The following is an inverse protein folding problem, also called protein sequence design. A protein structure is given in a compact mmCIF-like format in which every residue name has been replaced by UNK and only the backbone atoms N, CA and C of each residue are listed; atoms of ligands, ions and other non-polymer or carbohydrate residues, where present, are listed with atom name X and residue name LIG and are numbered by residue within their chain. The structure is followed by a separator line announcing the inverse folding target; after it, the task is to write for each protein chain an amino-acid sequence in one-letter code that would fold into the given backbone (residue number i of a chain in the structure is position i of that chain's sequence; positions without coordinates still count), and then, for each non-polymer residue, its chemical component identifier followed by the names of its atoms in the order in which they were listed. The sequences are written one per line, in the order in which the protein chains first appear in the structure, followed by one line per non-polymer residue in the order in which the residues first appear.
data_IF_659302577638
#
_entry.id   IF_659302577638
#
_cell.length_a   1.000
_cell.length_b   1.000
_cell.length_c   1.000
_cell.angle_alpha   90.00
_cell.angle_beta   90.00
_cell.angle_gamma   90.00
#
_symmetry.space_group_name_H-M   'P 1'
#
loop_
_entity.id
_entity.type
_entity.pdbx_description
1 polymer ?
#
# COMPACT_ATOMS: atom_id res chain seq x y z
N UNK A 1 76.56 -14.73 -38.51
CA UNK A 1 75.48 -14.27 -37.71
C UNK A 1 74.12 -14.48 -38.44
N UNK A 2 73.39 -15.58 -38.57
CA UNK A 2 72.46 -15.95 -39.60
C UNK A 2 70.83 -15.89 -38.89
N UNK A 3 70.03 -14.98 -39.38
CA UNK A 3 68.79 -15.06 -38.58
C UNK A 3 67.76 -16.29 -38.59
N UNK A 4 67.57 -16.95 -37.69
CA UNK A 4 66.75 -17.81 -37.62
C UNK A 4 65.15 -17.08 -37.59
N UNK A 5 64.64 -17.25 -38.74
CA UNK A 5 63.00 -16.48 -39.17
C UNK A 5 62.00 -17.92 -38.46
N UNK A 6 61.39 -17.92 -37.01
CA UNK A 6 60.36 -18.71 -36.70
C UNK A 6 59.22 -18.30 -37.40
N UNK A 7 58.71 -19.37 -38.09
CA UNK A 7 57.40 -19.44 -38.37
C UNK A 7 56.55 -19.53 -37.58
N UNK A 8 55.76 -18.70 -37.08
CA UNK A 8 54.36 -19.89 -36.36
C UNK A 8 53.03 -19.85 -36.79
N UNK A 9 53.02 -21.15 -37.61
CA UNK A 9 52.09 -21.58 -38.07
C UNK A 9 50.68 -21.80 -36.86
N UNK A 10 49.80 -20.95 -36.88
CA UNK A 10 48.41 -20.95 -36.31
C UNK A 10 47.39 -22.25 -37.03
N UNK A 11 47.52 -23.12 -36.15
CA UNK A 11 46.45 -24.28 -36.64
C UNK A 11 44.96 -23.67 -36.63
N UNK A 12 44.07 -23.36 -37.48
CA UNK A 12 42.68 -22.82 -37.00
C UNK A 12 41.75 -24.26 -36.71
N UNK A 13 42.04 -24.31 -35.28
CA UNK A 13 40.95 -25.95 -35.28
C UNK A 13 39.69 -25.34 -35.80
N UNK A 14 39.49 -26.38 -36.91
CA UNK A 14 37.81 -25.76 -37.61
C UNK A 14 36.44 -26.39 -36.52
N UNK A 15 36.33 -25.26 -35.88
CA UNK A 15 35.51 -25.65 -35.19
C UNK A 15 34.06 -25.92 -36.27
N UNK A 16 33.65 -27.17 -35.74
CA UNK A 16 31.98 -27.87 -35.92
C UNK A 16 31.20 -27.32 -35.97
N UNK A 17 30.24 -26.99 -37.16
CA UNK A 17 28.89 -25.91 -37.16
C UNK A 17 28.07 -26.52 -35.76
N UNK A 18 27.58 -25.72 -34.81
CA UNK A 18 26.84 -25.70 -33.86
C UNK A 18 25.47 -26.31 -34.61
N UNK A 19 24.82 -27.33 -34.32
CA UNK A 19 23.56 -27.63 -35.00
C UNK A 19 22.55 -26.77 -34.33
N UNK A 20 22.01 -26.29 -35.27
CA UNK A 20 20.50 -25.21 -35.62
C UNK A 20 19.58 -25.69 -34.72
N UNK A 21 19.30 -24.61 -33.78
CA UNK A 21 18.02 -25.07 -32.67
C UNK A 21 17.19 -24.64 -33.82
N UNK A 22 16.60 -26.33 -34.16
CA UNK A 22 15.14 -26.50 -34.48
C UNK A 22 14.64 -25.29 -35.50
N UNK A 23 14.40 -25.87 -37.19
CA UNK A 23 13.32 -25.99 -37.77
C UNK A 23 12.39 -26.90 -37.08
N UNK A 24 11.70 -26.51 -35.83
CA UNK A 24 10.35 -27.08 -35.97
C UNK A 24 9.43 -26.49 -36.75
N UNK A 25 9.01 -27.61 -38.15
CA UNK A 25 8.18 -27.13 -38.90
C UNK A 25 6.92 -27.94 -38.00
N UNK A 26 6.15 -26.48 -37.69
CA UNK A 26 4.34 -26.33 -37.48
C UNK A 26 3.49 -27.57 -38.21
N UNK A 27 3.89 -28.72 -37.48
CA UNK A 27 2.83 -29.30 -38.17
C UNK A 27 1.25 -29.23 -37.02
N UNK A 28 0.39 -28.46 -38.53
CA UNK A 28 -0.84 -27.90 -37.89
C UNK A 28 -1.82 -28.47 -36.63
N UNK A 29 -1.59 -29.89 -36.59
CA UNK A 29 -2.30 -30.08 -35.55
C UNK A 29 -1.77 -29.55 -34.25
N UNK A 30 -2.88 -29.31 -33.76
CA UNK A 30 -3.06 -28.38 -32.60
C UNK A 30 -3.09 -29.83 -31.50
N UNK A 31 -1.47 -29.67 -30.83
CA UNK A 31 -1.34 -31.06 -29.83
C UNK A 31 -2.02 -30.43 -28.31
N UNK A 32 -2.91 -31.37 -28.03
CA UNK A 32 -3.89 -31.52 -26.71
C UNK A 32 -2.98 -30.98 -25.90
N UNK A 33 -2.87 -29.63 -25.16
CA UNK A 33 -1.91 -29.28 -23.70
C UNK A 33 -2.74 -30.52 -22.95
N UNK A 34 -2.18 -31.20 -22.37
CA UNK A 34 -1.85 -32.34 -21.74
C UNK A 34 -0.98 -32.04 -20.50
N UNK A 35 -1.42 -32.42 -19.25
CA UNK A 35 -0.95 -32.25 -17.97
C UNK A 35 0.75 -32.77 -17.91
N UNK A 36 1.09 -34.08 -18.26
CA UNK A 36 2.15 -34.84 -18.62
C UNK A 36 2.92 -34.26 -19.36
N UNK A 37 2.36 -33.67 -20.68
CA UNK A 37 3.16 -32.78 -21.59
C UNK A 37 3.85 -31.42 -21.22
N UNK A 38 3.13 -30.61 -20.15
CA UNK A 38 3.08 -29.48 -19.44
C UNK A 38 4.05 -29.73 -18.34
N UNK A 39 4.52 -30.61 -17.52
CA UNK A 39 5.01 -31.57 -16.59
C UNK A 39 6.53 -31.47 -17.48
N UNK A 40 6.31 -32.29 -17.83
CA UNK A 40 7.82 -32.62 -19.27
C UNK A 40 8.04 -31.51 -19.42
N UNK A 41 7.77 -30.54 -20.58
CA UNK A 41 7.96 -29.29 -20.83
C UNK A 41 8.59 -28.00 -19.57
N UNK A 42 7.96 -28.34 -18.51
CA UNK A 42 8.50 -27.29 -17.24
C UNK A 42 9.90 -28.28 -16.90
N UNK A 43 10.05 -29.26 -16.80
CA UNK A 43 11.10 -29.74 -16.17
C UNK A 43 12.59 -29.94 -16.97
N UNK A 44 11.95 -29.97 -18.62
CA UNK A 44 12.56 -29.78 -19.98
C UNK A 44 13.37 -28.53 -19.63
N UNK A 45 12.74 -27.74 -19.27
CA UNK A 45 13.40 -26.40 -19.47
C UNK A 45 12.92 -25.62 -18.03
N UNK A 46 14.10 -25.72 -16.87
CA UNK A 46 13.84 -25.48 -15.29
C UNK A 46 14.32 -23.99 -14.96
N UNK A 47 14.51 -23.29 -16.19
CA UNK A 47 15.11 -22.11 -16.39
C UNK A 47 14.00 -20.63 -17.07
N UNK A 48 12.68 -21.31 -17.47
CA UNK A 48 11.75 -20.41 -18.26
C UNK A 48 10.45 -20.07 -17.54
N UNK A 49 10.18 -18.93 -17.81
CA UNK A 49 9.30 -18.55 -16.92
C UNK A 49 7.81 -18.41 -17.58
N UNK A 50 6.34 -18.58 -16.89
CA UNK A 50 5.57 -19.18 -17.59
C UNK A 50 4.95 -18.48 -19.02
N UNK A 51 5.08 -17.16 -19.11
CA UNK A 51 5.24 -16.66 -20.55
C UNK A 51 5.97 -17.34 -21.88
N UNK A 52 7.18 -17.75 -20.88
CA UNK A 52 8.06 -18.46 -22.32
C UNK A 52 7.58 -20.06 -22.66
N UNK A 53 6.94 -20.68 -21.64
CA UNK A 53 6.65 -21.78 -21.36
C UNK A 53 5.16 -22.00 -22.18
N UNK A 54 4.31 -20.71 -22.06
CA UNK A 54 2.71 -20.53 -23.21
C UNK A 54 3.22 -20.42 -24.49
N UNK A 55 4.65 -19.36 -24.40
CA UNK A 55 5.23 -19.41 -26.37
C UNK A 55 5.62 -20.84 -27.21
N UNK A 56 6.37 -21.80 -26.15
CA UNK A 56 6.53 -22.79 -26.19
C UNK A 56 5.66 -23.79 -26.78
N UNK A 57 4.53 -23.67 -25.98
CA UNK A 57 3.40 -24.54 -25.77
C UNK A 57 2.25 -24.41 -26.87
N UNK A 58 2.45 -22.83 -27.56
CA UNK A 58 1.96 -22.37 -28.67
C UNK A 58 0.17 -22.00 -27.85
N UNK A 59 0.29 -22.10 -26.70
CA UNK A 59 -0.93 -21.57 -25.65
C UNK A 59 -1.02 -19.80 -25.38
N UNK A 60 -2.33 -19.95 -24.34
CA UNK A 60 -1.84 -18.55 -23.88
C UNK A 60 -1.53 -18.66 -22.52
N UNK A 61 -0.60 -17.38 -22.04
CA UNK A 61 0.06 -17.67 -20.65
C UNK A 61 -1.04 -17.95 -19.36
N UNK A 62 -2.69 -17.75 -19.63
CA UNK A 62 -3.40 -17.67 -18.77
C UNK A 62 -3.53 -19.46 -17.93
N UNK A 63 -3.93 -19.79 -19.65
CA UNK A 63 -4.17 -21.52 -19.73
C UNK A 63 -3.03 -22.57 -18.72
N UNK A 64 -1.79 -22.49 -19.07
CA UNK A 64 -0.47 -22.38 -18.61
C UNK A 64 -0.46 -21.90 -17.70
N UNK A 65 -0.67 -20.78 -16.69
CA UNK A 65 -0.73 -20.26 -15.15
C UNK A 65 -2.12 -21.26 -14.49
N UNK A 66 -2.99 -21.27 -15.19
CA UNK A 66 -4.32 -22.21 -14.06
C UNK A 66 -3.72 -23.88 -14.56
N UNK A 67 -3.27 -24.56 -15.53
CA UNK A 67 -2.87 -25.79 -15.30
C UNK A 67 -1.72 -26.17 -14.27
N UNK A 68 -0.47 -25.12 -14.97
CA UNK A 68 0.12 -25.54 -13.63
C UNK A 68 -0.18 -25.26 -11.93
N UNK A 69 -1.47 -24.45 -11.94
CA UNK A 69 -1.78 -24.43 -10.64
C UNK A 69 -2.61 -25.79 -9.88
N UNK A 70 -3.38 -26.60 -11.19
CA UNK A 70 -3.69 -27.70 -10.74
C UNK A 70 -3.20 -28.46 -10.67
N UNK A 71 -2.03 -28.36 -11.74
CA UNK A 71 -1.39 -30.09 -11.60
C UNK A 71 -0.44 -29.35 -9.89
N UNK A 72 -0.17 -28.49 -9.68
CA UNK A 72 0.69 -28.38 -8.52
C UNK A 72 0.02 -28.36 -7.11
N UNK A 73 -1.29 -29.08 -7.01
CA UNK A 73 -2.42 -28.98 -6.20
C UNK A 73 -2.62 -30.75 -5.95
N UNK A 74 -2.40 -31.15 -7.21
CA UNK A 74 -3.07 -32.46 -6.84
C UNK A 74 -1.88 -33.72 -6.18
N UNK A 75 -0.59 -32.84 -5.46
CA UNK A 75 0.37 -33.78 -5.37
C UNK A 75 1.41 -34.44 -5.80
N UNK A 76 0.77 -34.64 -7.49
CA UNK A 76 1.87 -34.27 -8.89
C UNK A 76 2.71 -33.45 -8.62
N UNK A 77 3.12 -33.12 -8.07
CA UNK A 77 3.84 -31.87 -8.52
C UNK A 77 4.75 -31.58 -9.20
N UNK A 78 4.67 -30.75 -10.59
CA UNK A 78 5.37 -30.16 -11.29
C UNK A 78 6.45 -29.78 -10.58
N UNK A 79 6.96 -29.62 -9.47
CA UNK A 79 7.75 -28.71 -9.00
C UNK A 79 8.02 -27.74 -9.64
N UNK A 80 6.97 -26.76 -10.20
CA UNK A 80 7.12 -25.60 -10.81
C UNK A 80 6.97 -24.41 -9.60
N UNK A 81 8.01 -23.99 -9.14
CA UNK A 81 8.05 -22.78 -8.54
C UNK A 81 8.00 -22.23 -9.82
N UNK A 82 6.67 -21.00 -8.79
CA UNK A 82 6.15 -20.21 -9.36
C UNK A 82 7.29 -18.72 -9.26
N UNK A 83 8.41 -18.78 -10.92
CA UNK A 83 9.52 -18.04 -10.77
C UNK A 83 9.04 -16.40 -10.68
N UNK A 84 9.39 -15.98 -9.68
CA UNK A 84 9.49 -14.48 -9.37
C UNK A 84 9.41 -14.26 -11.00
N UNK A 85 8.68 -13.16 -11.90
CA UNK A 85 8.89 -12.52 -12.72
C UNK A 85 10.24 -11.62 -12.34
N UNK A 86 10.73 -11.75 -11.77
CA UNK A 86 11.94 -10.80 -12.18
C UNK A 86 12.84 -10.61 -13.46
N UNK A 87 12.50 -9.29 -13.84
CA UNK A 87 12.75 -8.76 -15.08
C UNK A 87 14.21 -9.10 -15.47
N UNK A 88 15.39 -8.93 -14.21
CA UNK A 88 16.77 -9.02 -14.46
C UNK A 88 17.07 -9.92 -13.01
N UNK A 89 18.54 -10.49 -13.05
CA UNK A 89 18.89 -11.01 -11.74
C UNK A 89 19.94 -10.40 -11.32
N UNK A 90 20.50 -10.71 -9.87
CA UNK A 90 21.19 -9.45 -9.05
C UNK A 90 22.24 -9.72 -9.75
N UNK A 91 23.08 -10.56 -10.01
CA UNK A 91 24.10 -10.41 -11.45
C UNK A 91 24.07 -9.14 -11.82
N UNK A 92 22.88 -9.09 -12.67
CA UNK A 92 22.52 -8.37 -13.97
C UNK A 92 22.68 -7.11 -13.13
N UNK A 93 21.87 -6.55 -12.26
CA UNK A 93 21.77 -5.48 -10.79
C UNK A 93 23.03 -5.02 -10.56
N UNK A 94 23.57 -6.16 -10.20
CA UNK A 94 24.76 -5.62 -9.48
C UNK A 94 26.05 -4.94 -10.47
N UNK A 95 26.30 -5.88 -11.65
CA UNK A 95 26.64 -4.68 -13.15
C UNK A 95 26.47 -3.89 -13.35
N UNK A 96 25.54 -3.75 -14.08
CA UNK A 96 24.73 -2.51 -14.37
C UNK A 96 25.21 -0.91 -13.29
N UNK A 97 25.21 -1.45 -11.81
CA UNK A 97 25.09 -0.23 -10.97
C UNK A 97 26.90 -0.17 -10.90
N UNK A 98 27.37 -0.87 -10.65
CA UNK A 98 29.07 -0.89 -10.29
C UNK A 98 29.66 -0.48 -12.18
N UNK A 99 28.95 -0.53 -12.90
CA UNK A 99 29.88 0.12 -14.81
C UNK A 99 28.89 1.46 -14.43
N UNK A 100 27.91 2.22 -13.71
CA UNK A 100 27.53 3.12 -14.04
C UNK A 100 26.90 3.92 -12.73
N UNK A 101 27.90 3.84 -11.88
CA UNK A 101 28.13 4.52 -9.88
C UNK A 101 27.02 6.01 -10.08
N UNK A 102 26.94 6.26 -11.74
CA UNK A 102 26.56 7.84 -11.28
C UNK A 102 25.01 7.94 -11.70
N UNK A 103 24.94 6.83 -12.57
CA UNK A 103 22.70 6.70 -12.75
C UNK A 103 21.98 7.05 -11.26
N UNK A 104 21.11 7.69 -11.83
CA UNK A 104 19.91 7.21 -10.34
C UNK A 104 18.83 6.02 -10.63
N UNK A 105 18.17 6.00 -9.50
CA UNK A 105 17.32 4.70 -9.69
C UNK A 105 16.46 4.87 -10.40
N UNK A 106 16.18 6.37 -11.16
CA UNK A 106 15.28 6.24 -12.11
C UNK A 106 15.48 5.59 -13.36
N UNK A 107 16.98 6.17 -13.72
CA UNK A 107 17.47 5.75 -14.91
C UNK A 107 17.96 4.34 -15.36
N UNK A 108 18.56 3.83 -14.04
CA UNK A 108 18.83 2.37 -13.83
C UNK A 108 17.55 1.98 -14.19
N UNK A 109 16.20 2.19 -13.63
CA UNK A 109 14.94 1.55 -13.72
C UNK A 109 14.44 1.45 -15.58
N UNK A 110 14.94 2.60 -15.83
CA UNK A 110 14.81 2.41 -17.62
C UNK A 110 15.35 0.97 -17.99
N UNK A 111 16.76 1.82 -17.86
CA UNK A 111 17.60 0.50 -18.53
C UNK A 111 17.35 -0.64 -18.34
N UNK A 112 16.94 -1.42 -17.10
CA UNK A 112 16.25 -2.70 -16.82
C UNK A 112 14.81 -3.11 -16.73
N UNK A 113 14.26 -1.86 -17.46
CA UNK A 113 12.47 -2.07 -18.01
C UNK A 113 11.72 -2.37 -16.42
N UNK A 114 12.66 -1.24 -15.65
CA UNK A 114 11.61 -2.02 -14.36
C UNK A 114 11.06 -0.82 -13.48
N UNK A 115 10.26 -1.01 -12.27
CA UNK A 115 10.10 0.45 -11.62
C UNK A 115 11.16 0.69 -10.27
N UNK A 116 11.31 2.01 -10.81
CA UNK A 116 12.29 2.58 -9.79
C UNK A 116 12.32 2.01 -8.38
N UNK A 117 11.10 1.85 -8.00
CA UNK A 117 10.89 0.88 -6.76
C UNK A 117 11.04 -0.05 -6.27
N UNK A 118 10.74 -1.32 -7.52
CA UNK A 118 11.31 -2.39 -7.33
C UNK A 118 13.27 -2.07 -7.31
N UNK A 119 13.85 -1.69 -8.18
CA UNK A 119 15.56 -1.23 -8.35
C UNK A 119 16.06 -1.20 -7.21
N UNK A 120 15.13 0.04 -6.27
CA UNK A 120 15.78 0.45 -5.35
C UNK A 120 15.62 -0.50 -3.94
N UNK A 121 14.60 -1.07 -4.27
CA UNK A 121 14.20 -2.67 -2.96
C UNK A 121 15.27 -3.87 -3.14
N UNK A 122 15.22 -4.03 -4.51
CA UNK A 122 15.92 -5.39 -4.65
C UNK A 122 18.18 -4.84 -4.76
N UNK A 123 18.09 -3.59 -4.75
CA UNK A 123 19.47 -2.87 -4.50
C UNK A 123 19.89 -2.61 -2.61
N UNK A 124 18.84 -2.78 -1.83
CA UNK A 124 18.73 -2.90 -0.10
C UNK A 124 18.81 -3.77 -0.01
N UNK A 125 18.05 -5.11 -0.77
CA UNK A 125 18.12 -6.61 -0.41
C UNK A 125 19.41 -7.37 -0.49
N UNK A 126 20.22 -6.84 -1.87
CA UNK A 126 21.08 -7.25 -2.07
C UNK A 126 22.18 -6.76 -1.15
N UNK A 127 22.28 -5.47 -1.02
CA UNK A 127 23.45 -4.94 -0.04
C UNK A 127 23.17 -5.45 1.61
N UNK A 128 21.80 -6.07 1.95
CA UNK A 128 21.82 -6.45 3.33
C UNK A 128 22.30 -7.82 3.62
N UNK A 129 22.97 -8.70 2.49
CA UNK A 129 23.48 -9.57 2.06
C UNK A 129 25.07 -9.17 2.52
N UNK A 130 25.77 -8.25 2.35
CA UNK A 130 26.94 -7.58 2.04
C UNK A 130 27.26 -6.75 1.37
N UNK A 131 27.69 -6.02 1.12
CA UNK A 131 27.97 -4.90 0.53
C UNK A 131 28.50 -5.43 -0.98
N UNK A 132 27.52 -5.04 -1.81
CA UNK A 132 28.28 -5.86 -3.15
C UNK A 132 27.66 -4.59 -4.48
N UNK A 133 27.13 -3.53 -4.14
CA UNK A 133 26.59 -2.52 -5.19
C UNK A 133 26.90 -1.52 -4.41
N UNK A 134 28.02 -0.74 -4.76
CA UNK A 134 28.55 1.13 -4.51
C UNK A 134 28.08 1.60 -5.38
N UNK A 135 26.64 2.59 -4.70
CA UNK A 135 26.56 3.46 -5.26
C UNK A 135 26.62 4.49 -4.52
N UNK A 136 26.73 5.35 -5.40
CA UNK A 136 27.04 7.19 -4.66
C UNK A 136 25.45 7.70 -4.52
N UNK A 137 25.53 7.97 -2.91
CA UNK A 137 24.00 8.66 -2.58
C UNK A 137 23.50 9.82 -3.37
N UNK A 138 23.50 10.33 -4.71
CA UNK A 138 22.67 11.59 -4.82
C UNK A 138 22.23 12.20 -3.94
N UNK A 139 22.56 13.25 -3.52
CA UNK A 139 21.93 13.95 -2.46
C UNK A 139 20.34 14.45 -3.15
N UNK A 140 19.24 14.41 -3.14
CA UNK A 140 18.10 14.79 -3.28
C UNK A 140 18.04 15.90 -3.53
N UNK A 141 17.28 16.39 -4.51
CA UNK A 141 17.46 17.77 -4.90
C UNK A 141 16.13 18.43 -4.41
N UNK A 142 16.05 18.71 -3.14
CA UNK A 142 15.13 18.81 -2.31
C UNK A 142 14.00 19.81 -3.22
N UNK A 143 13.70 19.75 -4.63
CA UNK A 143 12.68 21.46 -5.47
C UNK A 143 11.76 20.95 -4.34
N UNK A 144 10.69 20.90 -3.81
CA UNK A 144 9.83 20.95 -2.89
C UNK A 144 9.38 22.62 -2.52
N UNK A 145 9.48 23.83 -3.56
CA UNK A 145 8.92 24.61 -3.48
C UNK A 145 7.72 24.41 -2.23
N UNK A 146 7.97 25.06 -1.25
CA UNK A 146 7.04 25.00 0.16
C UNK A 146 5.70 24.91 -0.41
N UNK A 147 4.79 23.95 0.20
CA UNK A 147 2.75 24.66 -0.26
C UNK A 147 2.65 25.52 1.11
N UNK A 148 2.60 26.15 0.25
CA UNK A 148 1.66 27.33 0.85
C UNK A 148 0.31 26.78 0.93
N UNK A 149 -0.34 26.37 1.44
CA UNK A 149 -2.08 26.60 1.85
C UNK A 149 -2.36 26.78 3.28
N UNK A 150 -2.11 28.76 3.78
CA UNK A 150 -2.49 28.73 4.68
C UNK A 150 -4.76 28.78 4.30
N UNK A 151 -5.18 28.51 4.86
CA UNK A 151 -6.66 28.45 5.05
C UNK A 151 -7.09 29.40 5.39
N UNK A 152 -7.73 30.49 4.53
CA UNK A 152 -7.90 31.70 4.68
C UNK A 152 -8.72 32.33 6.08
N UNK A 153 -10.19 31.63 6.27
CA UNK A 153 -11.25 31.74 6.94
C UNK A 153 -10.50 31.72 8.52
N UNK A 154 -9.44 31.11 9.07
CA UNK A 154 -8.86 31.08 10.14
C UNK A 154 -8.18 32.21 10.56
N UNK A 155 -7.79 32.83 9.87
CA UNK A 155 -7.17 34.39 10.44
C UNK A 155 -7.54 35.29 10.38
N UNK A 156 -9.17 35.46 10.15
CA UNK A 156 -10.18 36.40 10.73
C UNK A 156 -10.66 36.10 11.61
N UNK A 157 -10.91 34.89 12.98
CA UNK A 157 -11.41 35.12 14.06
C UNK A 157 -10.00 34.96 14.58
N UNK A 158 -8.84 34.33 14.75
CA UNK A 158 -7.34 34.59 15.40
C UNK A 158 -7.33 35.91 15.56
N UNK A 159 -7.02 36.80 14.17
CA UNK A 159 -6.71 38.10 14.53
C UNK A 159 -7.85 39.00 15.20
N UNK A 160 -9.16 38.72 15.24
CA UNK A 160 -10.43 39.51 16.05
C UNK A 160 -9.90 38.80 17.69
N UNK A 161 -9.43 37.60 18.55
CA UNK A 161 -8.86 37.52 19.61
C UNK A 161 -7.48 37.85 19.86
N UNK A 162 -7.04 38.23 19.05
CA UNK A 162 -5.51 38.59 19.22
C UNK A 162 -5.67 40.10 19.94
N UNK A 163 -6.56 41.13 18.54
CA UNK A 163 -7.00 41.97 18.98
C UNK A 163 -7.85 42.20 20.10
N UNK A 164 -8.76 41.90 20.13
CA UNK A 164 -9.52 41.46 21.72
C UNK A 164 -9.10 41.86 23.04
N UNK A 165 -7.92 40.61 22.80
CA UNK A 165 -7.16 40.20 24.20
C UNK A 165 -6.25 41.34 24.94
N UNK A 166 -5.29 42.53 23.82
CA UNK A 166 -4.63 43.30 23.38
C UNK A 166 -4.54 44.14 22.58
N UNK A 167 -5.76 44.81 23.27
CA UNK A 167 -5.95 46.46 22.96
C UNK A 167 -5.00 47.47 23.04
N UNK A 168 -3.92 47.05 23.69
CA UNK A 168 -3.01 48.53 23.88
C UNK A 168 -1.83 48.18 22.65
N UNK A 169 -1.68 47.21 21.94
CA UNK A 169 -0.63 46.96 21.05
C UNK A 169 -0.91 47.39 19.35
N UNK A 170 -0.67 48.07 18.73
CA UNK A 170 -0.11 48.80 17.62
C UNK A 170 -0.48 47.99 16.49
N UNK A 171 -0.40 47.85 15.45
CA UNK A 171 -0.62 46.86 14.29
C UNK A 171 0.40 46.07 13.75
N UNK A 172 2.02 47.17 14.08
CA UNK A 172 2.72 46.53 13.60
C UNK A 172 3.48 45.50 14.83
N UNK A 173 3.14 46.36 16.16
CA UNK A 173 3.47 44.78 16.85
C UNK A 173 2.25 43.95 16.89
N UNK A 174 1.18 44.23 16.68
CA UNK A 174 -0.06 42.83 16.24
C UNK A 174 0.85 42.02 14.81
N UNK A 175 1.11 42.51 13.89
CA UNK A 175 2.19 42.03 12.71
C UNK A 175 3.31 40.64 13.42
N UNK A 176 4.16 41.71 14.44
CA UNK A 176 5.44 40.70 15.23
C UNK A 176 4.43 39.46 15.39
N UNK A 177 3.06 40.21 16.57
CA UNK A 177 2.65 38.46 17.24
C UNK A 177 2.14 37.30 15.59
N UNK A 178 1.81 37.72 14.88
CA UNK A 178 0.84 37.14 13.66
C UNK A 178 2.10 36.34 12.40
N UNK A 179 3.08 36.97 12.69
CA UNK A 179 4.44 36.07 12.30
C UNK A 179 4.38 35.03 12.99
N UNK A 180 3.79 33.81 12.26
CA UNK A 180 3.62 32.85 12.60
C UNK A 180 5.06 31.44 13.46
N UNK A 181 5.78 32.66 13.77
CA UNK A 181 7.11 31.98 14.98
C UNK A 181 6.54 31.80 16.01
N UNK A 182 5.23 32.49 16.63
CA UNK A 182 4.70 32.96 18.21
C UNK A 182 4.63 31.63 18.64
N UNK A 183 4.44 30.24 17.76
CA UNK A 183 4.33 28.81 18.54
C UNK A 183 5.72 28.82 18.55
N UNK A 184 6.43 29.58 19.67
CA UNK A 184 7.72 29.27 19.74
C UNK A 184 7.46 27.76 21.04
N UNK A 185 8.41 27.54 20.68
CA UNK A 185 9.27 26.12 22.12
C UNK A 185 8.81 26.18 23.18
N UNK A 186 8.74 28.00 23.91
CA UNK A 186 8.63 28.18 25.15
C UNK A 186 7.69 28.27 25.65
N UNK A 187 6.57 28.53 24.50
CA UNK A 187 5.03 28.83 24.33
C UNK A 187 4.80 27.38 24.88
N UNK A 188 4.87 26.53 23.97
CA UNK A 188 4.38 25.45 23.80
C UNK A 188 4.69 24.53 25.53
N UNK A 189 6.12 24.68 26.17
CA UNK A 189 6.75 24.13 27.35
C UNK A 189 5.94 24.74 28.32
N UNK A 190 5.36 26.27 28.39
CA UNK A 190 4.49 26.85 29.17
C UNK A 190 3.18 26.39 29.39
N UNK A 191 2.52 26.40 28.49
CA UNK A 191 1.53 25.85 28.33
C UNK A 191 1.11 24.45 28.57
N UNK A 192 1.58 23.45 28.31
CA UNK A 192 1.90 21.95 28.51
C UNK A 192 2.13 22.23 30.36
N UNK A 193 3.14 23.08 30.83
CA UNK A 193 3.41 22.86 31.71
C UNK A 193 2.48 23.72 33.11
N UNK A 194 1.98 24.19 33.01
CA UNK A 194 0.47 25.16 33.29
C UNK A 194 -0.42 24.62 33.65
N UNK A 195 -0.55 23.41 32.59
CA UNK A 195 -1.70 22.65 31.83
C UNK A 195 -1.79 20.99 31.48
N UNK A 196 -1.03 20.12 33.19
CA UNK A 196 -0.25 19.14 32.89
C UNK A 196 -1.65 17.93 32.82
N UNK A 197 -2.97 18.47 32.73
CA UNK A 197 -4.09 17.75 32.70
C UNK A 197 -4.38 17.80 31.23
N UNK A 198 -4.17 18.80 30.32
CA UNK A 198 -4.43 18.34 29.14
C UNK A 198 -3.96 17.22 28.31
N UNK A 199 -4.83 16.63 27.32
CA UNK A 199 -4.71 16.00 26.32
C UNK A 199 -3.65 16.22 25.52
N UNK A 200 -3.57 15.84 24.43
CA UNK A 200 -3.15 16.21 23.14
C UNK A 200 -4.06 17.00 21.98
N UNK A 201 -5.00 16.28 22.20
CA UNK A 201 -6.51 16.87 21.68
C UNK A 201 -6.85 18.38 21.78
N UNK A 202 -6.81 18.88 23.53
CA UNK A 202 -6.70 19.77 24.14
C UNK A 202 -6.01 20.66 23.67
N UNK A 203 -4.74 20.19 23.99
CA UNK A 203 -3.11 21.56 23.52
C UNK A 203 -3.47 21.45 21.89
N UNK A 204 -3.75 21.17 20.86
CA UNK A 204 -3.88 21.31 19.49
C UNK A 204 -5.13 22.29 19.23
N UNK A 205 -6.17 22.15 20.16
CA UNK A 205 -7.76 22.79 20.12
C UNK A 205 -7.33 24.18 20.49
N UNK A 206 -6.87 24.17 21.52
CA UNK A 206 -5.70 26.06 22.24
C UNK A 206 -5.12 26.32 21.23
N UNK A 207 -3.98 25.55 20.99
CA UNK A 207 -2.96 26.17 19.89
C UNK A 207 -3.64 26.39 18.12
N UNK A 208 -4.74 26.41 17.88
CA UNK A 208 -5.27 26.18 16.61
C UNK A 208 -4.14 25.06 16.07
N UNK A 209 -4.02 24.12 16.37
CA UNK A 209 -2.81 23.12 15.72
C UNK A 209 -3.57 21.53 15.70
N UNK A 210 -2.64 21.05 14.36
CA UNK A 210 -2.80 19.54 13.89
C UNK A 210 -2.14 19.13 15.63
N UNK A 211 -3.06 17.77 16.04
CA UNK A 211 -1.83 17.39 16.81
C UNK A 211 -0.98 16.74 16.66
N UNK A 212 -1.07 16.46 15.80
CA UNK A 212 0.60 16.19 15.01
C UNK A 212 1.71 16.88 15.19
N UNK A 213 1.50 18.03 14.86
CA UNK A 213 2.24 19.26 14.97
C UNK A 213 2.88 19.53 16.93
N UNK A 214 2.14 20.05 17.65
CA UNK A 214 2.51 19.66 18.77
C UNK A 214 2.99 18.71 19.30
N UNK A 215 2.78 17.13 18.69
CA UNK A 215 3.38 16.05 19.21
C UNK A 215 4.93 16.25 18.49
N UNK A 216 5.26 16.33 17.94
CA UNK A 216 6.49 16.26 17.01
C UNK A 216 7.31 17.46 17.55
N UNK A 217 6.80 18.75 17.81
CA UNK A 217 7.36 19.87 18.60
C UNK A 217 7.82 19.79 20.37
N UNK A 218 7.01 18.85 20.65
CA UNK A 218 7.04 18.37 21.87
C UNK A 218 8.42 17.19 21.90
N UNK A 219 8.58 16.27 20.97
CA UNK A 219 9.36 15.81 20.50
C UNK A 219 10.46 16.50 20.32
N UNK A 220 10.79 17.10 19.41
CA UNK A 220 11.62 18.35 19.26
C UNK A 220 12.23 18.84 19.92
N UNK A 221 11.36 19.54 21.08
CA UNK A 221 12.17 20.35 22.48
C UNK A 221 12.52 19.77 23.54
N UNK A 222 12.49 18.51 23.59
CA UNK A 222 12.60 16.84 24.76
C UNK A 222 14.24 16.75 23.81
N UNK A 223 14.23 16.64 22.43
CA UNK A 223 15.38 16.51 22.45
C UNK A 223 16.70 17.61 22.09
N UNK A 224 16.16 18.40 22.59
CA UNK A 224 17.26 19.84 22.35
C UNK A 224 17.26 19.61 24.05
N UNK A 225 16.98 19.15 25.00
CA UNK A 225 17.62 19.15 26.65
C UNK A 225 16.34 19.94 27.08
N UNK A 226 15.56 20.88 26.43
CA UNK A 226 14.77 21.75 27.07
C UNK A 226 13.27 20.77 27.64
N UNK A 227 12.93 20.69 28.74
CA UNK A 227 12.16 19.25 29.47
C UNK A 227 10.63 19.82 29.11
N UNK A 228 9.71 19.41 28.67
CA UNK A 228 8.04 19.45 28.63
C UNK A 228 7.67 18.50 29.40
N UNK A 229 7.27 19.07 30.31
CA UNK A 229 6.46 17.68 31.59
C UNK A 229 5.11 16.99 31.00
N UNK A 230 5.13 16.48 29.81
CA UNK A 230 4.06 16.67 28.97
C UNK A 230 4.29 14.94 29.24
N UNK A 231 3.35 14.62 30.33
CA UNK A 231 2.74 13.33 30.54
C UNK A 231 1.87 12.85 29.37
N UNK A 232 2.15 12.07 28.24
CA UNK A 232 1.13 11.80 27.33
C UNK A 232 0.17 10.88 28.55
N UNK A 233 -1.17 11.32 28.70
CA UNK A 233 -2.03 10.88 28.74
C UNK A 233 -2.20 9.44 27.96
N UNK A 234 -1.87 8.44 28.46
CA UNK A 234 -2.18 7.40 27.63
C UNK A 234 -3.97 7.10 28.05
N UNK A 235 -4.65 7.56 27.10
CA UNK A 235 -5.91 7.22 26.95
C UNK A 235 -5.61 5.53 26.71
N UNK A 236 -5.92 4.97 27.74
CA UNK A 236 -5.06 3.67 28.38
C UNK A 236 -6.23 2.71 27.51
N UNK A 237 -6.52 2.82 26.45
CA UNK A 237 -7.09 1.75 25.30
C UNK A 237 -6.31 0.30 26.11
N UNK A 238 -7.03 -0.11 27.07
CA UNK A 238 -6.40 -1.13 27.96
C UNK A 238 -7.16 -2.55 27.43
N UNK A 239 -7.03 -3.57 27.55
CA UNK A 239 -7.29 -4.92 27.34
C UNK A 239 -8.55 -4.87 28.25
N UNK A 240 -8.08 -4.57 29.48
CA UNK A 240 -8.78 -4.64 30.63
C UNK A 240 -10.82 -3.72 30.47
N UNK A 241 -10.51 -2.67 29.88
CA UNK A 241 -11.18 -1.33 29.13
C UNK A 241 -12.36 -1.86 28.09
N UNK A 242 -11.36 -2.70 27.33
CA UNK A 242 -12.09 -2.90 25.84
C UNK A 242 -13.13 -4.39 26.08
N UNK A 243 -12.38 -4.96 27.11
CA UNK A 243 -13.31 -6.57 27.91
C UNK A 243 -14.57 -5.77 28.25
N UNK A 244 -14.75 -5.16 29.27
CA UNK A 244 -15.74 -4.34 29.86
C UNK A 244 -16.06 -4.07 29.34
N UNK A 245 -16.38 -2.99 28.01
CA UNK A 245 -17.02 -2.61 26.86
C UNK A 245 -18.02 -3.63 26.45
N UNK A 246 -17.13 -4.92 25.85
CA UNK A 246 -17.89 -5.91 25.09
C UNK A 246 -18.67 -6.50 26.26
N UNK A 247 -18.37 -7.20 27.08
CA UNK A 247 -19.01 -7.94 28.57
C UNK A 247 -20.37 -6.85 28.92
N UNK A 248 -20.25 -5.58 28.74
CA UNK A 248 -21.46 -4.26 29.22
C UNK A 248 -22.36 -4.28 28.12
N UNK A 249 -21.79 -4.46 27.04
CA UNK A 249 -22.81 -4.79 25.41
C UNK A 249 -22.00 -5.58 24.28
N UNK A 250 -22.59 -6.61 24.61
CA UNK A 250 -21.99 -7.86 24.08
C UNK A 250 -23.21 -7.67 22.32
N UNK A 251 -23.88 -6.60 22.32
CA UNK A 251 -24.33 -6.06 21.25
C UNK A 251 -23.83 -4.98 20.34
N UNK A 252 -22.28 -4.54 20.14
CA UNK A 252 -21.27 -3.96 19.38
C UNK A 252 -20.66 -4.82 18.78
N UNK A 253 -20.64 -3.75 17.60
CA UNK A 253 -19.71 -4.46 16.16
C UNK A 253 -18.43 -3.42 16.42
N UNK A 254 -17.10 -3.95 15.98
CA UNK A 254 -16.29 -4.11 16.14
C UNK A 254 -15.87 -2.43 15.64
N UNK A 255 -17.08 -1.22 14.76
CA UNK A 255 -17.35 -0.12 14.60
C UNK A 255 -17.13 0.56 15.52
N UNK A 256 -18.62 0.16 16.39
CA UNK A 256 -19.33 0.93 16.93
C UNK A 256 -18.44 1.04 18.73
N UNK A 257 -17.68 -0.21 18.76
CA UNK A 257 -16.52 -0.11 19.77
C UNK A 257 -15.17 0.83 19.57
N UNK A 258 -15.11 0.77 17.88
CA UNK A 258 -14.10 1.87 17.61
C UNK A 258 -14.34 3.05 18.15
N UNK A 259 -16.04 3.75 17.58
CA UNK A 259 -16.21 4.58 17.89
C UNK A 259 -16.47 5.44 19.64
N UNK A 260 -16.91 4.17 20.21
CA UNK A 260 -17.09 4.65 22.15
C UNK A 260 -14.99 4.71 22.40
N UNK A 261 -14.56 3.70 22.17
CA UNK A 261 -13.05 3.72 22.49
C UNK A 261 -12.33 5.18 22.00
N UNK A 262 -12.48 5.52 20.83
CA UNK A 262 -11.64 6.57 19.92
C UNK A 262 -10.86 6.31 19.18
N UNK A 263 -10.91 5.02 19.36
CA UNK A 263 -9.68 4.20 18.25
C UNK A 263 -9.98 3.88 16.77
N UNK A 264 -9.43 3.05 15.98
CA UNK A 264 -9.24 2.80 14.63
C UNK A 264 -10.18 1.49 14.76
N UNK A 265 -11.10 0.85 13.66
CA UNK A 265 -11.67 -0.62 13.65
C UNK A 265 -10.57 -1.57 13.91
N UNK A 266 -9.46 -1.30 12.61
CA UNK A 266 -8.48 -2.46 12.70
C UNK A 266 -7.56 -2.45 14.58
N UNK A 267 -7.60 -1.50 15.41
CA UNK A 267 -6.93 -1.38 16.62
C UNK A 267 -7.73 -2.58 17.81
N UNK A 268 -9.33 -2.33 17.62
CA UNK A 268 -10.26 -3.06 18.15
C UNK A 268 -10.07 -4.25 17.96
N UNK A 269 -10.54 -4.90 16.81
CA UNK A 269 -9.89 -6.45 16.00
C UNK A 269 -8.62 -6.40 16.15
N UNK A 270 -7.40 -5.85 16.39
CA UNK A 270 -6.13 -6.68 16.80
C UNK A 270 -6.29 -6.70 18.32
N UNK A 271 -6.81 -5.89 18.84
CA UNK A 271 -6.46 -6.16 20.00
C UNK A 271 -7.52 -7.53 20.65
N UNK A 272 -8.85 -7.52 19.89
CA UNK A 272 -9.65 -8.55 20.42
C UNK A 272 -8.61 -9.82 20.27
N UNK A 273 -7.76 -9.71 19.18
CA UNK A 273 -7.41 -11.08 18.78
C UNK A 273 -6.31 -11.76 19.65
N UNK A 274 -5.39 -10.58 20.08
CA UNK A 274 -4.71 -10.35 20.93
C UNK A 274 -4.92 -10.98 22.47
N UNK A 275 -5.94 -10.31 23.16
CA UNK A 275 -6.69 -11.07 24.29
C UNK A 275 -7.25 -12.38 23.90
N UNK A 276 -7.65 -13.05 23.58
CA UNK A 276 -8.44 -13.88 22.70
C UNK A 276 -7.15 -14.94 22.27
N UNK A 277 -6.18 -14.64 21.74
CA UNK A 277 -4.63 -15.31 22.03
C UNK A 277 -3.60 -15.52 23.36
N UNK A 278 -4.17 -14.75 24.41
CA UNK A 278 -3.55 -15.39 25.94
C UNK A 278 -4.32 -15.94 26.47
N UNK A 279 -5.23 -16.53 25.56
CA UNK A 279 -6.82 -17.13 26.78
C UNK A 279 -7.08 -16.11 27.53
N UNK A 280 -7.73 -15.38 27.46
CA UNK A 280 -8.60 -14.25 28.33
C UNK A 280 -9.93 -14.49 27.73
N UNK A 281 -10.59 -14.93 28.57
CA UNK A 281 -12.16 -14.78 28.05
C UNK A 281 -12.66 -14.00 27.71
N UNK A 282 -12.93 -13.32 26.18
CA UNK A 282 -14.11 -12.40 25.81
C UNK A 282 -15.05 -13.30 25.33
N UNK A 283 -16.28 -12.30 26.05
CA UNK A 283 -17.59 -13.34 25.39
C UNK A 283 -17.63 -12.24 24.22
N UNK A 284 -16.82 -12.15 22.81
CA UNK A 284 -16.76 -11.60 22.37
C UNK A 284 -16.64 -12.28 20.92
N UNK A 285 -18.49 -12.41 20.26
CA UNK A 285 -18.52 -13.27 18.95
C UNK A 285 -18.40 -12.15 17.96
N UNK A 286 -17.50 -12.35 17.07
CA UNK A 286 -17.23 -11.64 16.01
C UNK A 286 -18.37 -11.61 14.91
N UNK A 287 -19.01 -10.21 15.30
CA UNK A 287 -20.09 -9.59 14.15
C UNK A 287 -19.36 -9.05 13.14
N UNK A 288 -19.52 -10.34 12.21
CA UNK A 288 -19.35 -9.92 11.05
C UNK A 288 -20.17 -8.93 10.71
N UNK A 289 -20.44 -7.29 10.62
CA UNK A 289 -21.37 -6.42 9.85
C UNK A 289 -22.16 -6.97 8.84
N UNK A 290 -21.36 -8.09 8.16
CA UNK A 290 -22.19 -8.65 7.07
C UNK A 290 -23.31 -9.33 7.98
N UNK A 291 -24.44 -8.16 8.40
CA UNK A 291 -25.78 -8.68 7.80
C UNK A 291 -25.78 -9.52 6.45
N UNK A 292 -25.92 -10.91 6.99
CA UNK A 292 -25.25 -11.46 5.48
C UNK A 292 -26.27 -10.89 4.12
N UNK A 293 -25.08 -10.31 3.88
CA UNK A 293 -25.64 -10.04 2.48
C UNK A 293 -25.97 -11.01 1.17
N UNK A 294 -27.21 -11.61 1.13
CA UNK A 294 -27.50 -13.17 0.76
C UNK A 294 -28.11 -12.54 -0.57
N UNK A 295 -27.99 -13.59 -1.89
CA UNK A 295 -28.40 -12.83 -3.09
C UNK A 295 -30.03 -12.60 -3.02
N UNK A 296 -30.45 -13.27 -2.34
CA UNK A 296 -32.27 -12.62 -2.41
C UNK A 296 -32.25 -11.07 -1.71
N UNK A 297 -31.42 -10.48 -0.10
CA UNK A 297 -31.68 -9.37 -0.18
C UNK A 297 -31.08 -8.29 -0.94
N UNK A 298 -29.74 -8.33 -1.94
CA UNK A 298 -29.71 -7.63 -3.25
C UNK A 298 -30.78 -7.68 -3.94
N UNK A 299 -31.17 -8.60 -4.81
CA UNK A 299 -31.97 -8.80 -5.37
C UNK A 299 -33.32 -7.88 -5.34
N UNK A 300 -33.75 -7.96 -3.71
CA UNK A 300 -35.11 -6.99 -3.48
C UNK A 300 -34.56 -5.51 -3.37
N UNK A 301 -33.34 -5.19 -3.02
CA UNK A 301 -32.79 -4.03 -2.98
C UNK A 301 -33.02 -3.10 -4.35
N UNK A 302 -32.55 -4.21 -4.93
CA UNK A 302 -32.20 -3.60 -6.63
C UNK A 302 -33.44 -3.49 -7.19
N UNK A 303 -34.08 -4.57 -6.85
CA UNK A 303 -36.00 -4.75 -7.60
C UNK A 303 -36.61 -3.39 -7.17
N UNK A 304 -36.49 -2.75 -5.57
CA UNK A 304 -37.41 -2.03 -5.03
C UNK A 304 -36.77 -0.71 -5.21
N UNK A 305 -35.31 -0.30 -5.91
CA UNK A 305 -34.97 0.94 -6.30
C UNK A 305 -33.93 0.69 -7.41
N UNK A 306 -34.69 0.37 -8.70
CA UNK A 306 -34.14 0.92 -9.80
C UNK A 306 -33.77 2.12 -10.47
N UNK A 307 -33.80 2.67 -9.91
CA UNK A 307 -33.35 4.58 -9.85
C UNK A 307 -31.95 4.70 -9.09
N UNK A 308 -31.57 3.90 -8.18
CA UNK A 308 -30.45 3.95 -7.47
C UNK A 308 -29.01 3.36 -8.44
N UNK A 309 -28.25 4.55 -7.62
CA UNK A 309 -26.83 4.44 -7.99
C UNK A 309 -25.99 3.16 -7.20
N UNK A 310 -25.02 2.90 -7.76
CA UNK A 310 -24.37 1.75 -7.10
C UNK A 310 -24.36 2.08 -5.53
N UNK A 311 -23.68 3.12 -5.59
CA UNK A 311 -22.95 4.45 -4.42
C UNK A 311 -24.03 4.41 -3.38
N UNK A 312 -25.48 4.63 -3.89
CA UNK A 312 -26.91 4.90 -2.89
C UNK A 312 -27.13 3.23 -2.42
N UNK A 313 -26.99 2.44 -3.64
CA UNK A 313 -27.41 1.04 -3.00
C UNK A 313 -26.77 0.80 -1.79
N UNK A 314 -25.12 1.00 -2.20
CA UNK A 314 -23.95 0.36 -1.24
C UNK A 314 -24.39 1.30 0.30
N UNK A 315 -25.06 2.22 0.77
CA UNK A 315 -25.76 2.89 1.68
C UNK A 315 -26.95 2.53 2.17
N UNK A 316 -27.82 1.95 1.34
CA UNK A 316 -28.51 1.30 2.11
C UNK A 316 -27.92 0.38 2.91
N UNK A 317 -27.46 -0.83 1.73
CA UNK A 317 -27.09 -1.87 2.29
C UNK A 317 -25.87 -2.08 3.17
N UNK A 318 -25.46 -0.73 3.86
CA UNK A 318 -24.05 -0.51 5.03
C UNK A 318 -22.70 -1.12 4.30
N UNK A 319 -22.49 -1.32 3.10
CA UNK A 319 -21.66 -1.91 1.98
C UNK A 319 -20.98 -0.95 1.08
N UNK A 320 -19.50 -1.35 0.53
CA UNK A 320 -19.04 -0.67 -0.59
C UNK A 320 -19.90 -0.93 -1.76
N UNK A 321 -19.75 0.21 -2.73
CA UNK A 321 -20.06 0.19 -4.18
C UNK A 321 -19.24 -1.18 -5.06
N UNK A 322 -18.44 -1.49 -4.67
CA UNK A 322 -17.68 -2.64 -5.62
C UNK A 322 -17.73 -4.06 -4.91
N UNK A 323 -18.25 -4.06 -3.52
CA UNK A 323 -18.93 -5.03 -3.39
C UNK A 323 -20.04 -5.33 -3.66
N UNK A 324 -21.08 -4.27 -3.57
CA UNK A 324 -22.61 -4.70 -4.33
C UNK A 324 -21.87 -4.91 -5.80
N UNK A 325 -21.21 -4.20 -6.54
CA UNK A 325 -21.22 -4.66 -8.31
C UNK A 325 -20.29 -5.94 -8.27
N UNK A 326 -19.51 -6.45 -7.49
CA UNK A 326 -19.33 -7.53 -7.39
C UNK A 326 -20.25 -8.61 -7.10
N UNK A 327 -20.53 -8.56 -6.26
CA UNK A 327 -22.01 -9.53 -5.95
C UNK A 327 -23.11 -9.54 -6.74
N UNK A 328 -23.75 -8.33 -7.42
CA UNK A 328 -24.36 -8.63 -8.51
C UNK A 328 -24.07 -9.15 -9.82
N UNK A 329 -22.52 -9.15 -10.31
CA UNK A 329 -21.87 -10.18 -11.37
C UNK A 329 -22.25 -11.35 -10.79
N UNK A 330 -21.62 -11.49 -9.81
CA UNK A 330 -21.94 -13.00 -9.14
C UNK A 330 -23.32 -13.92 -9.33
N UNK A 331 -23.97 -13.32 -8.21
CA UNK A 331 -25.71 -13.79 -8.64
C UNK A 331 -26.04 -13.65 -10.57
N UNK A 332 -25.50 -12.94 -11.24
CA UNK A 332 -25.71 -12.87 -12.44
C UNK A 332 -25.13 -14.24 -13.39
N UNK A 333 -23.98 -14.25 -12.95
CA UNK A 333 -23.44 -15.79 -13.44
C UNK A 333 -23.68 -16.93 -12.95
N UNK A 334 -24.92 -16.91 -12.30
CA UNK A 334 -25.45 -18.08 -11.95
C UNK A 334 -27.27 -18.39 -12.05
N UNK A 335 -27.11 -17.41 -13.41
CA UNK A 335 -28.29 -17.74 -14.13
C UNK A 335 -29.62 -16.70 -13.32
N UNK A 336 -29.39 -16.07 -12.16
CA UNK A 336 -30.67 -15.19 -11.95
C UNK A 336 -30.12 -13.64 -11.93
N UNK A 337 -31.15 -13.02 -13.14
CA UNK A 337 -30.85 -12.28 -13.12
C UNK A 337 -31.24 -10.95 -12.79
N UNK A 338 -30.56 -10.29 -12.48
CA UNK A 338 -30.44 -9.00 -11.47
C UNK A 338 -30.75 -7.93 -12.53
N UNK A 339 -31.85 -7.18 -12.76
CA UNK A 339 -32.41 -6.08 -13.37
C UNK A 339 -31.24 -4.92 -12.89
N UNK A 340 -30.34 -4.78 -12.89
CA UNK A 340 -29.59 -3.84 -12.68
C UNK A 340 -29.26 -2.95 -14.06
N UNK A 341 -29.65 -1.56 -14.71
CA UNK A 341 -29.08 -1.27 -15.86
C UNK A 341 -28.07 -0.54 -15.40
N UNK A 342 -27.02 -0.30 -16.14
CA UNK A 342 -25.44 0.31 -15.50
C UNK A 342 -25.54 1.63 -15.71
N UNK A 343 -25.69 2.51 -14.32
CA UNK A 343 -26.14 4.07 -14.31
C UNK A 343 -24.79 4.81 -14.55
N UNK A 344 -23.58 4.26 -14.87
CA UNK A 344 -22.21 4.74 -14.83
C UNK A 344 -22.21 6.51 -15.94
N UNK A 345 -23.16 6.56 -16.41
CA UNK A 345 -23.43 7.45 -17.57
C UNK A 345 -24.13 8.37 -17.07
N UNK A 346 -25.00 8.69 -16.29
CA UNK A 346 -25.94 9.50 -16.44
C UNK A 346 -24.78 10.66 -15.08
N UNK A 347 -23.81 11.39 -15.67
CA UNK A 347 -23.43 12.37 -14.53
C UNK A 347 -24.79 12.73 -14.07
N UNK A 348 -24.40 12.76 -12.34
CA UNK A 348 -25.20 14.05 -11.84
C UNK A 348 -25.19 15.10 -12.18
N UNK A 349 -26.25 15.69 -12.87
CA UNK A 349 -26.62 16.80 -13.43
C UNK A 349 -27.12 17.41 -11.74
N UNK A 350 -25.58 18.39 -11.28
CA UNK A 350 -25.97 18.74 -10.30
C UNK A 350 -27.19 20.15 -10.52
N UNK A 351 -28.39 19.36 -10.11
CA UNK A 351 -29.20 20.90 -10.38
C UNK A 351 -29.39 21.15 -8.59
N UNK A 352 -28.68 23.01 -8.32
CA UNK A 352 -28.68 23.66 -7.34
C UNK A 352 -30.16 23.73 -6.71
N UNK A 353 -30.19 23.77 -5.68
CA UNK A 353 -31.72 23.63 -4.68
C UNK A 353 -31.54 25.09 -5.08
N UNK A 354 -32.64 25.81 -5.39
CA UNK A 354 -33.31 27.17 -4.90
C UNK A 354 -33.84 27.57 -3.93
#
# INVERSE_FOLDING_TARGET
MEKVKVKHTKKYQKLTPLSTPNELIATDSKKKLTDEYLINLAKANPNLNTKELAKLAGTSYQTILTRLKQINSDDVGANYCKKSTQKFTDEYLIDLVNKNPTLSIRELSKISDASATTISNRIKQINRNGERVKRVKKASKSNRAKPWTANPKLADEYLINLINNNPDLNMDELATLTDSSQFTDEFLIGLVNDNPDLNIEDLAALTDSSKRTILNRIIKTNRNGLKVNYKKKDTKFTDEFLIGLINESPDLNQEELAVLTDTHMNTISRRINQISSRGESINYVRKCSMHKFTDEFLIDLVNQNPDLNMTELAKLAGVTAATISRRIKEINTKGVKVNYANKNNQKDIFIPYE
#
